data_IF_029308897743
#
_entry.id   IF_029308897743
#
_cell.length_a   1.000
_cell.length_b   1.000
_cell.length_c   1.000
_cell.angle_alpha   90.00
_cell.angle_beta   90.00
_cell.angle_gamma   90.00
#
_symmetry.space_group_name_H-M   'P 1'
#
loop_
_entity.id
_entity.type
_entity.pdbx_description
1 polymer ?
#
# COMPACT_ATOMS: atom_id res chain seq x y z
N UNK A 1 9.38 7.34 16.19
CA UNK A 1 8.12 8.16 15.31
C UNK A 1 7.89 6.83 15.02
N UNK A 2 5.84 7.49 15.29
CA UNK A 2 5.22 7.13 14.36
C UNK A 2 5.19 6.88 12.64
N UNK A 3 5.21 6.00 12.02
CA UNK A 3 5.11 5.74 10.25
C UNK A 3 4.21 6.32 9.91
N UNK A 4 2.55 6.71 9.99
CA UNK A 4 2.17 7.00 9.50
C UNK A 4 0.80 8.00 10.57
N UNK A 5 0.60 9.06 9.93
CA UNK A 5 -0.44 9.48 10.67
C UNK A 5 -1.90 9.74 9.83
N UNK A 6 -2.87 9.91 10.44
CA UNK A 6 -4.55 9.92 10.16
C UNK A 6 -4.82 11.62 10.65
N UNK A 7 -5.12 12.57 9.66
CA UNK A 7 -6.13 13.49 9.62
C UNK A 7 -7.32 13.34 9.57
N UNK A 8 -8.18 13.36 10.38
CA UNK A 8 -10.24 13.27 10.26
C UNK A 8 -10.13 14.54 9.86
N UNK A 9 -9.70 14.97 8.18
CA UNK A 9 -9.90 16.16 7.82
C UNK A 9 -9.80 16.03 6.32
N UNK A 10 -10.40 16.75 5.47
CA UNK A 10 -10.92 16.70 4.16
C UNK A 10 -9.48 17.44 3.31
N UNK A 11 -9.12 18.36 4.25
CA UNK A 11 -7.91 19.37 3.29
C UNK A 11 -6.48 18.48 3.95
N UNK A 12 -5.55 18.54 3.22
CA UNK A 12 -4.30 17.56 3.25
C UNK A 12 -3.30 18.55 4.40
N UNK A 13 -3.30 20.18 3.93
CA UNK A 13 -2.79 21.24 4.65
C UNK A 13 -2.97 21.30 5.98
N UNK A 14 -2.63 21.73 6.93
CA UNK A 14 -2.68 22.39 8.36
C UNK A 14 -4.43 23.01 8.11
N UNK A 15 -5.47 22.05 8.77
CA UNK A 15 -6.74 22.48 8.64
C UNK A 15 -6.51 24.16 9.57
N UNK A 16 -7.52 24.51 8.80
CA UNK A 16 -7.98 26.25 9.63
C UNK A 16 -8.65 25.78 10.48
N UNK A 17 -9.42 24.25 10.54
CA UNK A 17 -9.98 23.47 12.03
C UNK A 17 -8.70 22.97 12.64
N UNK A 18 -8.74 23.32 13.93
CA UNK A 18 -7.64 23.00 14.72
C UNK A 18 -7.53 21.56 15.22
N UNK A 19 -7.77 20.77 14.01
CA UNK A 19 -7.63 19.14 14.37
C UNK A 19 -5.62 18.47 13.89
N UNK A 20 -6.00 17.76 15.15
CA UNK A 20 -4.50 17.19 14.86
C UNK A 20 -4.70 15.94 14.78
N UNK A 21 -2.75 15.79 14.05
CA UNK A 21 -2.44 14.38 13.33
C UNK A 21 -2.69 13.44 14.26
N UNK A 22 -3.35 12.24 14.25
CA UNK A 22 -3.48 10.98 15.22
C UNK A 22 -2.53 10.15 14.50
N UNK A 23 -1.56 9.84 15.72
CA UNK A 23 -0.77 8.19 15.16
C UNK A 23 -1.06 7.23 14.82
N UNK A 24 -0.81 6.47 13.77
CA UNK A 24 -1.55 5.40 13.79
C UNK A 24 -0.53 4.22 13.80
N UNK A 25 -0.84 2.92 14.81
CA UNK A 25 -0.19 2.11 15.28
C UNK A 25 -1.22 0.49 14.98
N UNK A 26 -0.31 -0.80 14.42
CA UNK A 26 -1.38 -1.77 14.34
C UNK A 26 -2.96 -2.18 15.03
N UNK A 27 -2.90 -1.45 16.25
CA UNK A 27 -3.97 -1.85 16.98
C UNK A 27 -4.95 -0.10 16.76
N UNK A 28 -4.77 0.48 15.73
CA UNK A 28 -5.53 1.94 15.13
C UNK A 28 -5.25 2.64 15.78
N UNK A 29 -5.83 4.12 15.21
CA UNK A 29 -5.78 4.94 14.98
C UNK A 29 -5.35 5.82 16.50
N UNK A 30 -4.43 6.28 17.33
CA UNK A 30 -4.33 6.52 18.31
C UNK A 30 -4.03 5.68 19.46
N UNK A 31 -4.05 4.62 19.22
CA UNK A 31 -3.62 3.55 20.30
C UNK A 31 -2.37 3.20 20.26
N UNK A 32 -1.63 2.88 21.26
CA UNK A 32 -0.11 2.35 21.45
C UNK A 32 0.07 1.40 20.44
N UNK A 33 1.08 1.17 20.17
CA UNK A 33 1.76 -0.26 18.92
C UNK A 33 1.99 -1.10 20.10
N UNK A 34 0.94 -1.81 19.79
CA UNK A 34 1.12 -3.32 20.55
C UNK A 34 2.39 -4.23 20.54
N UNK A 35 3.38 -4.25 19.03
CA UNK A 35 3.95 -5.16 18.57
C UNK A 35 5.75 -4.14 19.05
N UNK A 36 6.28 -4.90 19.95
CA UNK A 36 7.15 -4.58 20.75
C UNK A 36 8.15 -4.67 19.61
N UNK A 37 9.04 -3.39 19.35
CA UNK A 37 10.07 -3.28 18.11
C UNK A 37 9.62 -3.47 16.75
N UNK A 38 8.37 -2.85 16.91
CA UNK A 38 7.65 -2.84 15.22
C UNK A 38 8.68 -1.77 14.45
N UNK A 39 9.39 -2.16 13.66
CA UNK A 39 10.30 -0.93 12.50
C UNK A 39 9.66 -1.19 11.19
N UNK A 40 10.26 -0.65 10.16
CA UNK A 40 10.33 -1.30 9.05
C UNK A 40 11.38 -2.24 8.84
N UNK A 41 12.83 -2.21 9.05
CA UNK A 41 13.42 -3.40 9.25
C UNK A 41 12.88 -4.84 9.89
N UNK A 42 11.98 -4.86 10.86
CA UNK A 42 11.17 -5.68 11.51
C UNK A 42 9.60 -6.59 10.32
N UNK A 43 9.53 -5.37 9.46
CA UNK A 43 8.83 -5.71 8.61
C UNK A 43 9.06 -6.21 7.75
N UNK A 44 10.33 -6.43 7.00
CA UNK A 44 11.84 -7.19 6.21
C UNK A 44 11.65 -7.81 6.53
N UNK A 45 12.51 -8.45 8.26
CA UNK A 45 12.72 -9.18 7.96
C UNK A 45 11.70 -10.55 8.69
N UNK A 46 10.13 -9.95 8.94
CA UNK A 46 9.07 -10.95 8.42
C UNK A 46 8.55 -11.22 7.17
N UNK A 47 8.51 -10.54 6.36
CA UNK A 47 8.45 -10.92 4.89
C UNK A 47 9.52 -12.18 4.30
N UNK A 48 10.94 -11.86 4.55
CA UNK A 48 11.55 -12.98 4.47
C UNK A 48 11.79 -14.14 5.42
N UNK A 49 10.96 -14.09 6.24
CA UNK A 49 10.67 -15.61 7.39
C UNK A 49 9.36 -16.36 6.36
N UNK A 50 8.52 -15.38 6.44
CA UNK A 50 7.56 -15.65 5.90
C UNK A 50 7.97 -16.50 4.10
N UNK A 51 8.50 -16.06 3.54
CA UNK A 51 9.23 -16.68 2.26
C UNK A 51 10.01 -18.29 2.19
N UNK A 52 10.95 -18.00 3.65
CA UNK A 52 11.18 -19.28 3.72
C UNK A 52 10.40 -20.49 3.99
N UNK A 53 9.47 -19.71 4.95
CA UNK A 53 8.57 -20.82 5.66
C UNK A 53 7.62 -21.02 4.61
N UNK A 54 7.15 -20.70 3.67
CA UNK A 54 6.38 -21.02 2.55
C UNK A 54 7.09 -22.23 1.73
N UNK A 55 8.44 -22.01 1.46
CA UNK A 55 9.04 -23.09 0.67
C UNK A 55 8.91 -24.18 1.34
N UNK A 56 9.42 -24.35 2.76
CA UNK A 56 9.80 -25.28 3.72
C UNK A 56 8.54 -25.95 3.85
N UNK A 57 7.53 -25.07 3.51
CA UNK A 57 5.98 -26.20 4.24
C UNK A 57 5.00 -26.21 2.90
N UNK A 58 5.38 -26.12 1.61
CA UNK A 58 4.96 -25.97 0.48
C UNK A 58 3.63 -25.36 0.45
N UNK A 59 3.42 -24.21 1.06
CA UNK A 59 2.78 -23.26 1.16
C UNK A 59 2.58 -22.03 0.23
N UNK A 60 1.64 -21.55 0.13
CA UNK A 60 2.05 -20.09 -0.60
C UNK A 60 2.46 -18.93 0.56
N UNK A 61 3.13 -17.97 -0.23
CA UNK A 61 3.46 -17.28 0.69
C UNK A 61 1.99 -16.01 0.99
N UNK A 62 2.47 -15.48 2.07
CA UNK A 62 1.45 -14.29 2.64
C UNK A 62 1.08 -13.40 1.69
N UNK A 63 2.27 -12.54 1.04
CA UNK A 63 1.80 -12.42 -0.15
C UNK A 63 2.80 -12.50 -1.11
N UNK A 64 1.37 -13.29 -2.34
CA UNK A 64 1.38 -13.96 -3.11
C UNK A 64 1.47 -13.49 -4.85
N UNK A 65 1.95 -14.08 -5.75
CA UNK A 65 1.85 -13.56 -7.10
C UNK A 65 0.31 -12.95 -7.48
N UNK A 66 -0.69 -13.26 -7.21
CA UNK A 66 -2.07 -12.77 -7.20
C UNK A 66 -1.99 -11.36 -6.65
N UNK A 67 -1.39 -10.77 -5.37
CA UNK A 67 -1.37 -9.65 -4.83
C UNK A 67 -0.17 -9.00 -5.60
N UNK A 68 0.74 -9.48 -5.70
CA UNK A 68 1.97 -8.76 -6.45
C UNK A 68 1.14 -8.24 -8.05
N UNK A 69 0.26 -9.16 -8.85
CA UNK A 69 -0.43 -8.77 -10.18
C UNK A 69 -1.80 -7.92 -9.74
N UNK A 70 -2.25 -7.66 -8.64
CA UNK A 70 -3.01 -6.81 -8.34
C UNK A 70 -2.41 -5.61 -8.12
N UNK A 71 -1.25 -5.36 -7.02
CA UNK A 71 -0.71 -3.79 -6.93
C UNK A 71 -0.08 -3.36 -8.08
N UNK A 72 0.23 -4.45 -9.29
CA UNK A 72 1.22 -3.46 -10.84
C UNK A 72 -0.67 -3.24 -11.29
N UNK A 73 -1.01 -3.94 -11.57
CA UNK A 73 -2.74 -3.18 -12.02
C UNK A 73 -2.85 -2.29 -11.45
N UNK A 74 -3.29 -1.95 -10.24
CA UNK A 74 -3.73 -0.51 -9.40
C UNK A 74 -2.42 0.84 -9.73
N UNK A 75 -1.05 0.25 -9.92
CA UNK A 75 0.09 1.44 -10.27
C UNK A 75 -0.09 1.89 -11.77
N UNK A 76 -0.57 0.69 -12.63
CA UNK A 76 -0.98 1.17 -14.28
C UNK A 76 -1.92 1.49 -14.65
N UNK A 77 -2.82 1.36 -13.17
CA UNK A 77 -4.30 1.53 -13.76
C UNK A 77 -4.37 3.86 -12.86
N UNK A 78 -3.61 3.85 -12.71
CA UNK A 78 -3.33 5.59 -11.96
C UNK A 78 -2.86 6.11 -13.32
N UNK A 79 -1.76 5.72 -13.88
CA UNK A 79 -1.64 6.10 -15.22
C UNK A 79 -2.30 6.48 -16.39
N UNK A 80 -3.35 5.34 -16.77
CA UNK A 80 -4.15 4.98 -17.69
C UNK A 80 -5.09 5.97 -17.14
N UNK A 81 -5.91 5.94 -15.98
CA UNK A 81 -6.79 6.75 -15.80
C UNK A 81 -6.31 8.23 -15.84
N UNK A 82 -5.15 8.83 -15.42
CA UNK A 82 -4.78 9.67 -15.64
C UNK A 82 -4.21 10.35 -17.01
N UNK A 83 -4.21 9.31 -17.72
CA UNK A 83 -4.16 9.89 -19.42
C UNK A 83 -5.69 9.69 -20.14
N UNK A 84 -6.34 8.72 -19.74
CA UNK A 84 -7.73 9.14 -19.64
C UNK A 84 -8.91 10.17 -19.12
N UNK A 85 -8.24 10.82 -18.51
CA UNK A 85 -9.07 11.92 -17.62
C UNK A 85 -9.77 11.85 -16.60
N UNK A 86 -10.23 10.18 -16.50
CA UNK A 86 -11.24 9.52 -15.83
C UNK A 86 -11.62 8.11 -15.12
N UNK A 87 -11.99 7.51 -14.34
CA UNK A 87 -12.15 6.62 -13.96
C UNK A 87 -11.83 5.09 -14.38
N UNK A 88 -11.02 4.43 -14.51
CA UNK A 88 -10.93 3.00 -15.36
C UNK A 88 -11.07 1.81 -14.88
N UNK A 89 -11.58 0.94 -15.75
CA UNK A 89 -12.06 -0.37 -14.88
C UNK A 89 -10.92 -1.22 -14.70
N UNK A 90 -11.33 -2.09 -13.73
CA UNK A 90 -10.12 -3.21 -13.35
C UNK A 90 -10.84 -4.61 -13.29
N UNK A 91 -9.98 -5.80 -14.28
CA UNK A 91 -8.94 -5.16 -14.72
C UNK A 91 -8.94 -4.20 -16.50
N UNK A 92 -7.39 -3.87 -16.53
CA UNK A 92 -7.39 -2.60 -17.54
C UNK A 92 -7.92 -3.47 -18.78
N UNK A 93 -8.81 -2.84 -19.60
CA UNK A 93 -8.92 -3.29 -21.21
C UNK A 93 -7.62 -3.16 -22.12
N UNK A 94 -6.77 -2.06 -22.09
CA UNK A 94 -5.27 -2.11 -22.58
C UNK A 94 -4.36 -2.68 -21.53
N UNK A 95 -3.34 -3.55 -22.00
CA UNK A 95 -2.61 -4.07 -20.68
C UNK A 95 -1.18 -3.78 -21.28
N UNK A 96 -1.04 -2.99 -22.08
CA UNK A 96 0.67 -2.45 -22.49
C UNK A 96 0.79 -1.45 -21.33
N UNK A 97 2.36 -0.77 -21.61
CA UNK A 97 2.82 0.14 -20.58
C UNK A 97 2.02 1.60 -21.65
N UNK A 98 1.06 2.17 -20.49
CA UNK A 98 0.34 3.54 -20.58
C UNK A 98 1.43 4.41 -20.94
N UNK A 99 2.70 4.61 -20.80
CA UNK A 99 3.38 6.12 -20.84
C UNK A 99 4.73 5.29 -22.41
N UNK A 100 4.21 3.90 -23.31
CA UNK A 100 4.98 3.69 -24.00
C UNK A 100 5.03 5.08 -25.19
N UNK A 101 5.74 5.38 -25.68
CA UNK A 101 5.24 6.28 -26.84
C UNK A 101 4.46 5.53 -28.31
N UNK A 102 3.57 6.44 -28.69
CA UNK A 102 2.88 6.03 -29.70
C UNK A 102 3.40 6.04 -30.62
N UNK A 103 3.33 3.85 -31.50
CA UNK A 103 4.01 3.30 -32.09
C UNK A 103 3.24 4.22 -34.39
#
# INVERSE_FOLDING_TARGET
>A
MPFAFFLPHTSWSQPRAKKEWIPISTAGPGKPEPLAGAGPHQGNVAAVKDIIEAIETDRQPVANLADARAGLEMIVAVFASHLAGRPVNLPLAERGDPLAPAR
#
